data_IF_591044307297
#
_entry.id   IF_591044307297
#
_cell.length_a   1.000
_cell.length_b   1.000
_cell.length_c   1.000
_cell.angle_alpha   90.00
_cell.angle_beta   90.00
_cell.angle_gamma   90.00
#
_symmetry.space_group_name_H-M   'P 1'
#
loop_
_entity.id
_entity.type
_entity.pdbx_description
1 polymer ?
#
# COMPACT_ATOMS: atom_id res chain seq x y z
N UNK A 1 24.91 50.24 13.97
CA UNK A 1 25.27 49.01 13.97
C UNK A 1 24.88 48.37 14.67
N UNK A 2 23.91 47.13 14.00
CA UNK A 2 22.95 45.99 13.94
C UNK A 2 23.48 45.08 13.62
N UNK A 3 24.58 44.68 13.11
CA UNK A 3 25.10 42.67 12.48
C UNK A 3 23.66 42.25 11.92
N UNK A 4 24.41 42.12 10.74
CA UNK A 4 23.94 40.86 9.75
C UNK A 4 24.25 39.59 10.62
N UNK A 5 23.09 39.03 10.52
CA UNK A 5 23.27 37.25 11.08
C UNK A 5 21.90 36.79 10.20
N UNK A 6 22.92 36.22 9.12
CA UNK A 6 21.94 35.71 7.73
C UNK A 6 22.19 34.23 8.42
N UNK A 7 20.66 33.55 9.11
CA UNK A 7 20.92 32.17 9.59
C UNK A 7 20.75 31.26 7.39
N UNK A 8 21.95 30.76 7.50
CA UNK A 8 21.91 29.53 6.54
C UNK A 8 21.05 28.75 7.07
N UNK A 9 20.06 28.32 6.85
CA UNK A 9 19.52 26.92 7.60
C UNK A 9 20.00 26.06 6.51
N UNK A 10 21.35 25.67 6.58
CA UNK A 10 21.54 24.10 5.68
C UNK A 10 19.85 23.21 5.74
N UNK A 11 19.18 23.48 4.98
CA UNK A 11 18.16 22.04 4.32
C UNK A 11 19.27 21.25 3.83
N UNK A 12 18.97 20.42 5.02
CA UNK A 12 19.65 19.19 4.85
C UNK A 12 18.47 18.34 4.00
N UNK A 13 18.88 18.44 2.63
CA UNK A 13 18.89 17.06 1.71
C UNK A 13 18.95 15.81 2.24
N UNK A 14 18.81 15.19 3.21
CA UNK A 14 17.84 14.31 3.03
C UNK A 14 17.53 13.75 1.86
N UNK A 15 18.97 13.15 1.29
CA UNK A 15 19.38 11.90 0.61
C UNK A 15 18.45 10.85 1.16
N UNK A 16 16.88 11.04 1.07
CA UNK A 16 15.99 10.03 1.28
C UNK A 16 16.48 8.78 -0.20
N UNK A 17 17.19 7.79 0.30
CA UNK A 17 17.14 7.07 -1.02
C UNK A 17 16.35 7.25 -1.93
N UNK A 18 16.36 7.45 -3.23
CA UNK A 18 15.49 6.86 -4.44
C UNK A 18 14.74 5.96 -4.32
N UNK A 19 13.27 6.03 -3.36
CA UNK A 19 12.60 5.16 -3.29
C UNK A 19 12.36 4.23 -4.68
N UNK A 20 12.75 3.85 -5.28
CA UNK A 20 12.65 3.24 -6.53
C UNK A 20 11.54 2.95 -7.04
N UNK A 21 10.74 4.02 -7.84
CA UNK A 21 8.94 4.64 -7.61
C UNK A 21 8.54 3.08 -7.97
N UNK A 22 8.06 2.47 -6.58
CA UNK A 22 7.32 0.98 -6.63
C UNK A 22 6.98 1.04 -7.34
N UNK A 23 6.55 0.12 -8.57
CA UNK A 23 5.80 -0.35 -10.01
C UNK A 23 4.53 -0.02 -9.13
N UNK A 24 3.22 0.16 -9.58
CA UNK A 24 1.80 -0.41 -9.25
C UNK A 24 1.81 -2.00 -9.56
N UNK A 25 2.14 -2.75 -9.97
CA UNK A 25 2.95 -4.11 -10.25
C UNK A 25 3.36 -4.64 -8.74
N UNK A 26 4.45 -4.09 -8.40
CA UNK A 26 4.73 -4.25 -7.27
C UNK A 26 4.04 -4.19 -5.71
N UNK A 27 3.22 -3.12 -6.06
CA UNK A 27 2.23 -2.74 -5.37
C UNK A 27 0.86 -4.12 -4.80
N UNK A 28 0.68 -4.17 -5.98
CA UNK A 28 -0.24 -5.06 -6.20
C UNK A 28 0.24 -6.49 -6.04
N UNK A 29 1.50 -6.57 -5.80
CA UNK A 29 2.39 -7.58 -5.45
C UNK A 29 1.71 -8.22 -3.71
N UNK A 30 2.58 -6.93 -3.30
CA UNK A 30 2.78 -6.74 -2.09
C UNK A 30 1.45 -6.92 -1.17
N UNK A 31 0.55 -5.97 -1.34
CA UNK A 31 -1.06 -6.41 -1.22
C UNK A 31 -1.40 -8.13 -0.86
N UNK A 32 -1.04 -8.46 -2.49
CA UNK A 32 -1.47 -9.63 -2.55
C UNK A 32 -1.19 -10.88 -1.13
N UNK A 33 0.54 -10.55 -1.78
CA UNK A 33 0.86 -11.40 -0.39
C UNK A 33 0.38 -11.02 1.16
N UNK A 34 0.18 -9.88 1.30
CA UNK A 34 0.11 -9.01 2.93
C UNK A 34 -2.24 -9.59 2.54
N UNK A 35 -2.57 -9.87 2.18
CA UNK A 35 -3.98 -10.73 1.84
C UNK A 35 -4.07 -12.08 2.21
N UNK A 36 -3.20 -12.83 1.84
CA UNK A 36 -2.60 -14.36 1.81
C UNK A 36 -2.42 -14.36 3.81
N UNK A 37 -1.80 -13.55 3.75
CA UNK A 37 -1.13 -14.03 5.31
C UNK A 37 -2.58 -13.39 6.22
N UNK A 38 -3.17 -12.13 5.67
CA UNK A 38 -4.45 -11.64 6.24
C UNK A 38 -5.75 -12.89 6.90
N UNK A 39 -5.81 -13.16 5.50
CA UNK A 39 -6.81 -14.12 5.13
C UNK A 39 -6.90 -15.89 6.53
N UNK A 40 -5.37 -15.68 6.42
CA UNK A 40 -5.33 -17.27 7.04
C UNK A 40 -5.55 -16.86 8.65
N UNK A 41 -4.93 -15.81 9.31
CA UNK A 41 -4.92 -15.18 10.29
C UNK A 41 -6.48 -15.01 10.75
N UNK A 42 -7.30 -14.26 10.08
CA UNK A 42 -8.52 -13.69 10.19
C UNK A 42 -9.74 -14.65 9.34
N UNK A 43 -9.76 -15.82 9.11
CA UNK A 43 -10.17 -16.49 8.59
C UNK A 43 -11.70 -16.29 9.20
N UNK A 44 -11.75 -16.48 10.61
CA UNK A 44 -13.34 -16.20 11.19
C UNK A 44 -14.10 -15.00 11.17
N UNK A 45 -13.07 -13.67 10.65
CA UNK A 45 -14.11 -12.57 10.60
C UNK A 45 -15.17 -12.66 9.59
N UNK A 46 -16.19 -12.02 9.69
CA UNK A 46 -17.64 -11.80 9.56
C UNK A 46 -17.73 -11.79 7.89
N UNK A 47 -16.95 -10.99 7.62
CA UNK A 47 -16.43 -10.72 6.31
C UNK A 47 -15.54 -11.16 5.86
N UNK A 48 -15.26 -12.48 5.91
CA UNK A 48 -14.03 -13.33 5.21
C UNK A 48 -14.48 -13.84 3.43
N UNK A 49 -15.87 -13.94 3.60
CA UNK A 49 -15.86 -14.29 2.21
C UNK A 49 -16.13 -13.22 1.39
N UNK A 50 -16.85 -12.22 2.07
CA UNK A 50 -16.71 -11.13 0.86
C UNK A 50 -15.39 -10.76 0.44
N UNK A 51 -14.56 -10.39 1.53
CA UNK A 51 -13.36 -10.16 1.48
C UNK A 51 -12.47 -11.11 0.42
N UNK A 52 -12.58 -12.77 0.36
CA UNK A 52 -12.01 -13.07 -0.95
C UNK A 52 -12.63 -12.84 -2.06
N UNK A 53 -13.85 -12.83 -2.14
CA UNK A 53 -14.85 -12.36 -3.28
C UNK A 53 -13.84 -10.91 -3.88
N UNK A 54 -13.33 -9.95 -3.28
CA UNK A 54 -13.04 -9.08 -3.72
C UNK A 54 -11.43 -9.23 -4.29
N UNK A 55 -10.90 -10.03 -3.11
CA UNK A 55 -9.18 -10.43 -3.61
C UNK A 55 -9.38 -10.71 -5.10
N UNK A 56 -10.56 -11.62 -5.81
CA UNK A 56 -10.49 -12.70 -6.62
C UNK A 56 -10.38 -11.14 -8.01
N UNK A 57 -11.06 -10.50 -7.79
CA UNK A 57 -11.59 -9.21 -8.45
C UNK A 57 -9.81 -8.56 -8.26
N UNK A 58 -9.43 -8.08 -7.46
CA UNK A 58 -8.01 -7.21 -7.40
C UNK A 58 -7.15 -7.99 -7.88
N UNK A 59 -7.02 -9.26 -8.19
CA UNK A 59 -6.15 -10.03 -8.68
C UNK A 59 -6.02 -9.88 -9.90
N UNK A 60 -7.44 -10.13 -10.50
CA UNK A 60 -7.92 -9.90 -12.09
C UNK A 60 -7.33 -8.54 -12.32
N UNK A 61 -8.08 -7.18 -11.67
CA UNK A 61 -7.30 -5.93 -11.92
C UNK A 61 -6.17 -5.85 -12.14
N UNK A 62 -4.96 -6.44 -11.54
CA UNK A 62 -3.88 -6.12 -11.27
C UNK A 62 -3.50 -6.84 -12.45
N UNK A 63 -3.79 -7.97 -13.07
CA UNK A 63 -3.31 -8.84 -14.16
C UNK A 63 -3.91 -7.85 -15.79
N UNK A 64 -5.20 -7.14 -15.37
CA UNK A 64 -5.20 -6.66 -16.80
C UNK A 64 -5.18 -4.99 -16.94
N UNK A 65 -4.28 -4.63 -16.24
CA UNK A 65 -3.41 -3.16 -16.53
C UNK A 65 -4.17 -2.03 -16.25
N UNK A 66 -5.43 -2.90 -14.94
CA UNK A 66 -6.30 -1.98 -14.19
C UNK A 66 -5.09 -1.64 -13.03
N UNK A 67 -4.21 -1.50 -12.03
CA UNK A 67 -3.42 -1.92 -11.30
C UNK A 67 -3.91 -1.23 -10.15
N UNK A 68 -4.39 0.25 -10.41
CA UNK A 68 -5.02 1.55 -9.65
C UNK A 68 -6.15 0.79 -8.83
N UNK A 69 -7.09 0.07 -9.60
CA UNK A 69 -8.10 -0.53 -9.24
C UNK A 69 -7.86 -1.90 -8.16
N UNK A 70 -6.97 -2.45 -8.81
CA UNK A 70 -6.23 -3.45 -8.10
C UNK A 70 -5.68 -3.31 -6.70
N UNK A 71 -5.01 -2.73 -6.98
CA UNK A 71 -4.50 -1.97 -4.99
C UNK A 71 -6.13 -1.44 -4.40
N UNK A 72 -6.53 -1.11 -5.01
CA UNK A 72 -7.43 0.06 -4.04
C UNK A 72 -8.67 -1.61 -3.90
N UNK A 73 -8.36 -2.16 -4.90
CA UNK A 73 -9.48 -3.67 -4.47
C UNK A 73 -8.92 -4.65 -3.00
N UNK A 74 -8.00 -4.75 -3.25
CA UNK A 74 -6.89 -5.30 -2.28
C UNK A 74 -7.11 -4.50 -1.11
N UNK A 75 -6.98 -3.35 -0.54
CA UNK A 75 -6.74 -2.57 0.51
C UNK A 75 -8.36 -2.24 0.76
N UNK A 76 -9.11 -2.24 -0.11
CA UNK A 76 -10.84 -2.68 0.85
C UNK A 76 -10.85 -4.17 1.29
N UNK A 77 -10.16 -5.30 0.60
CA UNK A 77 -10.37 -6.46 1.27
C UNK A 77 -9.81 -7.12 2.38
N UNK A 78 -8.72 -6.14 2.55
CA UNK A 78 -7.78 -5.91 3.96
C UNK A 78 -8.62 -5.67 4.86
N UNK A 79 -9.34 -4.34 4.85
CA UNK A 79 -9.81 -3.21 5.82
C UNK A 79 -11.23 -4.55 6.50
N UNK A 80 -11.67 -5.25 5.41
CA UNK A 80 -12.46 -5.98 5.59
C UNK A 80 -12.06 -7.41 6.41
N UNK A 81 -11.18 -7.72 6.84
CA UNK A 81 -9.86 -8.50 7.49
C UNK A 81 -10.20 -8.37 8.87
N UNK A 82 -10.06 -6.42 8.91
CA UNK A 82 -9.81 -5.75 10.33
C UNK A 82 -8.48 -5.56 10.03
N UNK A 83 -7.33 -5.67 8.56
CA UNK A 83 -6.76 -5.73 8.49
C UNK A 83 -5.85 -4.13 7.75
N UNK A 84 -4.75 -2.86 8.26
CA UNK A 84 -4.81 -1.86 8.09
C UNK A 84 -3.78 -2.36 6.47
N UNK A 85 -3.89 -1.85 4.97
CA UNK A 85 -2.94 -2.35 4.27
C UNK A 85 -1.66 -1.52 4.27
N UNK A 86 -0.41 -2.13 3.66
CA UNK A 86 0.68 -1.76 3.62
C UNK A 86 0.51 -0.49 2.62
N UNK A 87 0.91 1.06 2.96
CA UNK A 87 0.89 2.24 2.11
C UNK A 87 2.18 1.79 1.29
N UNK A 88 2.38 2.36 -0.07
CA UNK A 88 3.16 2.84 -0.65
C UNK A 88 4.53 3.66 -0.25
#
# INVERSE_FOLDING_TARGET
MVVLLAALSLGATSEQPLAGTTSRMDQCNRLQQQFAHAITEHAEAKRAAEAKALQRKAAKFCSSKRQAQGIRAYANALKMLGVQPVEP
#
